data_IF_773011988447
#
_entry.id   IF_773011988447
#
_cell.length_a   1.000
_cell.length_b   1.000
_cell.length_c   1.000
_cell.angle_alpha   90.00
_cell.angle_beta   90.00
_cell.angle_gamma   90.00
#
_symmetry.space_group_name_H-M   'P 1'
#
loop_
_entity.id
_entity.type
_entity.pdbx_description
1 polymer ?
#
# COMPACT_ATOMS: atom_id res chain seq x y z
N UNK A 1 -9.42 -22.58 -13.18
CA UNK A 1 -8.99 -21.05 -13.58
C UNK A 1 -9.87 -20.44 -12.02
N UNK A 2 -8.94 -19.57 -11.44
CA UNK A 2 -9.20 -18.76 -10.45
C UNK A 2 -9.98 -17.69 -10.73
N UNK A 3 -10.98 -17.13 -10.06
CA UNK A 3 -11.64 -16.04 -10.55
C UNK A 3 -10.87 -14.35 -10.58
N UNK A 4 -9.20 -14.95 -10.14
CA UNK A 4 -8.56 -13.72 -10.66
C UNK A 4 -7.52 -13.85 -11.47
N UNK A 5 -7.83 -14.80 -12.20
CA UNK A 5 -6.73 -15.08 -13.54
C UNK A 5 -7.27 -14.24 -14.82
N UNK A 6 -7.97 -13.44 -14.47
CA UNK A 6 -8.48 -12.07 -15.68
C UNK A 6 -7.51 -11.13 -15.37
N UNK A 7 -7.61 -10.85 -14.12
CA UNK A 7 -6.82 -9.89 -13.43
C UNK A 7 -5.30 -9.81 -13.49
N UNK A 8 -4.98 -10.96 -13.27
CA UNK A 8 -3.19 -11.35 -12.83
C UNK A 8 -3.21 -12.48 -14.11
N UNK A 9 -3.03 -12.69 -15.12
CA UNK A 9 -3.17 -13.79 -16.13
C UNK A 9 -1.67 -14.36 -16.28
N UNK A 10 -0.78 -13.66 -15.76
CA UNK A 10 0.70 -14.39 -15.68
C UNK A 10 1.56 -14.64 -14.79
N UNK A 11 0.75 -14.61 -13.78
CA UNK A 11 1.30 -14.95 -12.58
C UNK A 11 0.72 -16.66 -12.34
N UNK A 12 1.67 -17.33 -11.53
CA UNK A 12 1.60 -18.84 -10.88
C UNK A 12 0.51 -18.88 -10.18
N UNK A 13 0.50 -18.49 -9.35
CA UNK A 13 -0.97 -18.19 -8.35
C UNK A 13 -1.57 -16.54 -8.42
N UNK A 14 -2.39 -16.62 -9.16
CA UNK A 14 -3.26 -15.15 -9.31
C UNK A 14 -4.13 -14.93 -7.92
N UNK A 15 -4.60 -15.71 -7.48
CA UNK A 15 -4.97 -15.71 -6.07
C UNK A 15 -3.51 -15.00 -4.42
N UNK A 16 -2.60 -15.17 -4.81
CA UNK A 16 -1.82 -15.33 -4.16
C UNK A 16 -1.62 -13.58 -4.23
N UNK A 17 -1.84 -13.10 -5.48
CA UNK A 17 -1.12 -11.68 -5.83
C UNK A 17 -2.75 -11.08 -5.30
N UNK A 18 -3.80 -11.38 -5.72
CA UNK A 18 -4.86 -10.82 -5.67
C UNK A 18 -4.82 -10.36 -3.98
N UNK A 19 -4.67 -11.46 -3.01
CA UNK A 19 -4.70 -11.18 -1.55
C UNK A 19 -3.83 -10.52 -1.30
N UNK A 20 -2.33 -10.43 -1.82
CA UNK A 20 -1.31 -9.24 -1.45
C UNK A 20 -2.00 -7.72 -1.70
N UNK A 21 -2.61 -7.74 -3.07
CA UNK A 21 -2.71 -6.83 -3.34
C UNK A 21 -3.99 -5.88 -2.27
N UNK A 22 -4.80 -6.89 -1.95
CA UNK A 22 -6.09 -6.54 -0.79
C UNK A 22 -5.44 -6.26 0.29
N UNK A 23 -4.28 -6.93 0.66
CA UNK A 23 -3.55 -6.87 2.06
C UNK A 23 -3.00 -5.29 2.00
N UNK A 24 -2.53 -4.92 0.78
CA UNK A 24 -1.95 -3.86 1.01
C UNK A 24 -2.79 -2.18 1.25
N UNK A 25 -4.13 -2.67 0.34
CA UNK A 25 -5.11 -1.47 0.29
C UNK A 25 -5.68 -1.63 1.77
N UNK A 26 -5.80 -2.62 2.06
CA UNK A 26 -6.47 -2.72 3.58
C UNK A 26 -5.49 -1.76 4.77
N UNK A 27 -4.23 -2.20 4.33
CA UNK A 27 -2.97 -1.42 5.63
C UNK A 27 -2.97 0.10 4.99
N UNK A 28 -3.29 0.38 3.91
CA UNK A 28 -3.11 1.44 3.57
C UNK A 28 -4.38 2.31 3.97
N UNK A 29 -5.72 1.76 3.69
CA UNK A 29 -6.59 2.33 3.96
C UNK A 29 -7.40 2.18 5.25
N UNK A 30 -6.40 1.47 6.49
CA UNK A 30 -6.43 1.41 7.64
C UNK A 30 -5.51 2.56 8.73
N UNK A 31 -4.28 2.64 8.09
CA UNK A 31 -3.33 4.36 8.06
C UNK A 31 -4.34 5.56 7.91
N UNK A 32 -4.88 5.54 6.49
CA UNK A 32 -5.95 6.79 6.52
C UNK A 32 -7.05 6.78 7.47
N UNK A 33 -7.68 5.97 7.91
CA UNK A 33 -8.35 5.91 9.16
C UNK A 33 -7.87 6.18 10.18
N UNK A 34 -6.99 5.67 10.46
CA UNK A 34 -6.31 6.00 11.76
C UNK A 34 -5.48 7.42 12.07
N UNK A 35 -5.18 8.05 10.86
CA UNK A 35 -4.71 9.34 10.58
C UNK A 35 -6.04 10.32 10.69
N UNK A 36 -7.35 10.12 10.29
CA UNK A 36 -8.00 10.56 10.42
C UNK A 36 -9.05 10.62 11.24
N UNK A 37 -8.85 9.78 12.03
CA UNK A 37 -9.07 9.56 13.83
C UNK A 37 -8.26 10.39 14.73
N UNK A 38 -7.13 10.83 14.11
CA UNK A 38 -6.28 11.44 14.94
C UNK A 38 -6.10 13.04 14.92
N UNK A 39 -6.05 13.22 13.21
CA UNK A 39 -5.46 14.38 12.92
C UNK A 39 -7.49 15.52 12.50
N UNK A 40 -8.17 14.38 12.00
CA UNK A 40 -9.62 14.87 11.29
C UNK A 40 -9.31 14.96 9.82
N UNK A 41 -10.62 14.23 9.32
CA UNK A 41 -11.09 14.05 8.18
C UNK A 41 -10.89 14.68 7.19
N UNK A 42 -11.22 16.29 7.32
CA UNK A 42 -10.14 17.45 6.92
C UNK A 42 -9.00 17.78 6.52
N UNK A 43 -8.38 17.29 7.44
CA UNK A 43 -6.20 17.67 7.73
C UNK A 43 -6.18 17.26 6.51
N UNK A 44 -5.00 17.94 5.61
CA UNK A 44 -3.82 17.42 4.65
C UNK A 44 -3.16 16.36 4.71
N UNK A 45 -2.86 15.82 5.67
CA UNK A 45 -1.98 14.45 6.01
C UNK A 45 -3.13 13.60 5.59
N UNK A 46 -4.38 13.35 5.86
CA UNK A 46 -5.66 12.27 6.04
C UNK A 46 -5.89 12.67 4.26
N UNK A 47 -6.19 13.98 3.63
CA UNK A 47 -6.23 13.52 2.10
C UNK A 47 -4.99 13.16 1.30
N UNK A 48 -3.64 13.30 1.95
CA UNK A 48 -2.69 12.67 1.13
C UNK A 48 -2.50 11.63 1.64
N UNK A 49 -3.01 11.15 2.21
CA UNK A 49 -2.98 9.69 2.76
C UNK A 49 -4.22 8.81 1.68
N UNK A 50 -5.15 9.41 1.96
CA UNK A 50 -6.42 9.07 0.98
C UNK A 50 -5.67 8.94 -0.25
N UNK A 51 -5.60 10.40 -0.73
CA UNK A 51 -4.95 10.00 -2.48
C UNK A 51 -3.76 9.19 -2.86
N UNK A 52 -2.97 8.78 -2.05
CA UNK A 52 -1.94 7.89 -1.82
C UNK A 52 -2.06 6.43 -1.80
N UNK A 53 -2.86 6.25 -1.44
CA UNK A 53 -3.93 5.10 -1.20
C UNK A 53 -4.30 4.47 -2.26
N UNK A 54 -4.99 5.65 -2.92
CA UNK A 54 -6.09 5.05 -4.31
C UNK A 54 -4.97 5.04 -5.11
N UNK A 55 -3.79 6.18 -5.42
CA UNK A 55 -2.88 6.01 -6.50
C UNK A 55 -1.99 4.80 -5.90
N UNK A 56 -1.63 4.18 -5.29
CA UNK A 56 -0.70 2.85 -4.77
C UNK A 56 -1.80 1.74 -5.05
N UNK A 57 -2.74 1.47 -4.83
CA UNK A 57 -3.68 0.90 -5.17
C UNK A 57 -3.88 0.48 -7.30
N UNK A 58 -3.95 1.78 -7.95
CA UNK A 58 -3.93 1.72 -8.88
C UNK A 58 -2.39 1.48 -9.61
N UNK A 59 -1.36 1.73 -9.18
CA UNK A 59 -0.03 1.74 -9.53
C UNK A 59 0.65 -0.16 -9.19
N UNK A 60 -0.21 -0.46 -7.86
CA UNK A 60 0.69 -1.80 -7.96
C UNK A 60 -0.24 -2.96 -8.98
N UNK A 61 -1.56 -2.57 -9.47
CA UNK A 61 -2.06 -3.31 -9.98
C UNK A 61 -1.71 -3.37 -11.31
N UNK A 62 -1.42 -1.98 -11.80
CA UNK A 62 -1.05 -1.54 -13.16
C UNK A 62 0.50 -2.29 -13.34
N UNK A 63 1.43 -2.42 -12.25
CA UNK A 63 2.90 -3.24 -12.24
C UNK A 63 2.81 -4.26 -12.21
N UNK A 64 1.96 -5.41 -11.73
CA UNK A 64 1.76 -6.35 -11.51
C UNK A 64 0.84 -6.88 -12.96
N UNK A 65 0.42 -6.29 -13.59
CA UNK A 65 -0.21 -6.62 -14.84
C UNK A 65 0.92 -6.97 -15.85
N UNK A 66 0.44 -7.44 -17.04
CA UNK A 66 1.51 -7.83 -18.61
C UNK A 66 1.19 -6.53 -19.41
N UNK A 67 1.94 -5.74 -20.01
CA UNK A 67 2.08 -4.79 -20.34
C UNK A 67 1.88 -3.46 -19.56
N UNK A 68 1.86 -3.75 -18.46
CA UNK A 68 1.96 -2.31 -17.35
C UNK A 68 2.82 -1.58 -16.92
N UNK A 69 2.63 -0.60 -16.25
CA UNK A 69 3.95 0.20 -16.41
C UNK A 69 4.86 -0.15 -15.77
N UNK A 70 6.04 -0.08 -16.51
CA UNK A 70 7.38 -1.23 -16.08
C UNK A 70 7.98 0.00 -14.49
N UNK A 71 9.73 -0.29 -14.98
CA UNK A 71 10.03 -0.18 -13.68
C UNK A 71 10.48 1.66 -13.06
N UNK A 72 9.67 2.78 -13.99
CA UNK A 72 9.26 3.68 -13.51
C UNK A 72 7.76 3.35 -12.28
N UNK A 73 7.18 2.66 -12.61
CA UNK A 73 5.66 3.09 -12.05
C UNK A 73 6.48 1.89 -10.50
N UNK A 74 7.19 1.27 -10.21
CA UNK A 74 7.33 0.36 -9.47
C UNK A 74 8.71 1.53 -8.35
N UNK A 75 9.33 2.02 -9.00
CA UNK A 75 9.82 3.54 -7.98
C UNK A 75 8.52 4.07 -7.77
N UNK A 76 7.51 4.78 -8.42
CA UNK A 76 6.74 5.88 -8.04
C UNK A 76 6.36 5.22 -6.87
N UNK A 77 5.73 3.62 -7.28
CA UNK A 77 5.35 2.95 -6.01
C UNK A 77 5.96 2.74 -4.36
N UNK A 78 7.09 2.86 -4.59
CA UNK A 78 8.00 2.59 -3.62
C UNK A 78 8.34 3.54 -2.60
N UNK A 79 7.78 5.13 -3.60
CA UNK A 79 7.96 6.57 -2.79
C UNK A 79 6.89 6.46 -2.63
N UNK A 80 5.73 6.35 -3.07
CA UNK A 80 4.45 6.70 -2.06
C UNK A 80 4.40 5.56 -0.99
N UNK A 81 4.58 3.83 -1.01
CA UNK A 81 4.45 3.75 0.35
C UNK A 81 5.62 4.23 1.32
N UNK A 82 6.69 4.32 1.32
CA UNK A 82 7.48 5.03 2.28
C UNK A 82 6.88 6.37 2.36
N UNK A 83 6.80 7.27 1.88
CA UNK A 83 5.80 8.53 2.04
C UNK A 83 4.28 8.25 2.47
N UNK A 84 3.40 7.09 2.51
CA UNK A 84 2.36 7.20 3.64
C UNK A 84 3.06 6.60 4.69
N UNK A 85 3.75 5.58 4.93
CA UNK A 85 4.64 5.44 6.24
C UNK A 85 5.01 6.54 7.21
N UNK A 86 5.52 7.18 6.43
CA UNK A 86 6.24 8.20 7.05
C UNK A 86 5.21 9.75 7.67
N UNK A 87 4.52 10.10 6.93
CA UNK A 87 2.63 10.72 7.27
C UNK A 87 2.21 10.31 7.83
N UNK A 88 2.15 9.41 7.82
CA UNK A 88 0.78 8.67 9.03
C UNK A 88 1.32 8.32 10.48
N UNK A 89 3.25 7.59 10.31
CA UNK A 89 3.92 7.91 11.84
C UNK A 89 4.03 9.42 12.27
N UNK A 90 4.16 10.21 11.55
CA UNK A 90 4.44 11.48 11.96
C UNK A 90 2.99 12.39 12.19
N UNK A 91 2.18 12.24 12.14
CA UNK A 91 0.58 12.36 11.95
C UNK A 91 0.14 11.72 13.44
N UNK A 92 0.41 11.05 13.42
CA UNK A 92 -0.12 10.20 14.50
C UNK A 92 1.05 10.77 15.89
N UNK A 93 2.35 10.54 16.14
CA UNK A 93 3.59 11.15 16.98
C UNK A 93 3.08 12.27 17.66
N UNK A 94 3.00 13.52 16.24
CA UNK A 94 2.74 14.59 16.50
C UNK A 94 1.30 15.20 16.95
N UNK A 95 0.49 14.27 17.95
CA UNK A 95 -0.68 14.82 18.64
C UNK A 95 -0.75 14.08 19.92
N UNK A 96 -1.35 14.60 20.48
CA UNK A 96 -1.78 13.68 22.16
C UNK A 96 -2.91 12.40 21.21
N UNK A 97 -2.47 11.41 21.49
CA UNK A 97 -3.54 10.16 20.94
C UNK A 97 -3.32 9.10 21.94
N UNK A 98 -4.48 8.49 22.26
CA UNK A 98 -5.09 7.25 23.57
C UNK A 98 -3.95 6.10 22.97
N UNK A 99 -3.73 5.46 23.96
CA UNK A 99 -2.32 4.17 23.85
C UNK A 99 -3.03 3.57 23.04
N UNK A 100 -4.38 2.68 22.79
CA UNK A 100 -4.62 2.33 21.63
C UNK A 100 -4.62 2.08 20.23
N UNK A 101 -5.03 3.96 20.00
CA UNK A 101 -5.05 4.21 18.94
C UNK A 101 -3.30 3.98 18.70
N UNK A 102 -2.66 4.35 19.33
CA UNK A 102 -1.15 4.48 18.75
C UNK A 102 -0.73 3.31 18.50
N UNK A 103 -1.20 2.25 19.52
CA UNK A 103 -0.79 0.93 19.57
C UNK A 103 -1.06 0.06 18.12
N UNK A 104 -2.40 0.60 17.97
CA UNK A 104 -2.91 0.13 16.51
C UNK A 104 -2.53 0.72 15.47
N UNK A 105 -1.90 2.10 15.13
CA UNK A 105 -1.44 2.37 14.62
C UNK A 105 0.24 2.12 13.92
N UNK A 106 1.49 1.87 15.23
CA UNK A 106 2.44 0.98 14.91
C UNK A 106 2.12 -0.31 14.76
N UNK A 107 1.41 -0.87 14.57
CA UNK A 107 1.14 -2.32 14.45
C UNK A 107 1.03 -2.24 12.56
N UNK A 108 0.02 -1.72 12.46
CA UNK A 108 -0.71 -1.25 10.79
C UNK A 108 0.90 -0.69 10.05
N UNK A 109 1.49 0.12 10.74
CA UNK A 109 3.17 0.64 10.09
C UNK A 109 3.88 -0.70 9.87
N UNK A 110 3.90 -1.62 11.35
CA UNK A 110 4.78 -2.56 10.82
C UNK A 110 4.24 -3.69 9.63
N UNK A 111 2.70 -3.92 9.37
CA UNK A 111 2.57 -5.04 8.31
C UNK A 111 2.20 -3.67 6.92
N UNK A 112 2.60 -2.66 6.83
CA UNK A 112 2.64 -2.02 6.03
C UNK A 112 3.85 -2.16 5.25
N UNK A 113 4.84 -1.81 6.15
CA UNK A 113 6.45 -1.93 5.94
C UNK A 113 6.79 -3.44 5.48
N UNK A 114 6.17 -4.44 6.02
CA UNK A 114 6.70 -5.71 5.65
C UNK A 114 6.12 -5.90 4.34
N UNK A 115 4.77 -5.76 4.30
CA UNK A 115 4.45 -5.53 2.59
C UNK A 115 5.19 -4.60 1.17
N UNK A 116 5.71 -3.40 1.64
CA UNK A 116 6.62 -2.86 1.50
C UNK A 116 7.92 -3.42 1.06
N UNK A 117 8.44 -4.34 1.63
CA UNK A 117 9.53 -5.25 1.68
C UNK A 117 9.41 -6.11 0.38
N UNK A 118 7.99 -7.18 0.40
CA UNK A 118 8.13 -8.11 -0.36
C UNK A 118 7.39 -7.66 -1.57
N UNK A 119 7.15 -6.21 -1.86
CA UNK A 119 7.37 -5.66 -3.28
C UNK A 119 8.45 -5.61 -4.22
N UNK A 120 9.69 -5.83 -3.53
CA UNK A 120 10.66 -5.75 -3.82
C UNK A 120 11.03 -7.26 -4.93
N UNK A 121 11.24 -8.37 -4.33
CA UNK A 121 11.04 -9.35 -5.04
C UNK A 121 10.14 -9.57 -6.04
N UNK A 122 9.10 -8.75 -5.97
CA UNK A 122 7.49 -9.54 -6.22
C UNK A 122 7.71 -8.37 -7.74
N UNK A 123 8.07 -7.05 -7.75
CA UNK A 123 8.45 -6.40 -8.84
C UNK A 123 9.26 -6.94 -9.50
N UNK A 124 10.47 -7.53 -9.03
CA UNK A 124 11.83 -7.78 -9.82
C UNK A 124 11.34 -9.31 -10.99
N UNK A 125 10.51 -10.31 -10.03
CA UNK A 125 9.58 -11.36 -11.06
C UNK A 125 8.98 -10.71 -12.05
N UNK A 126 7.80 -9.79 -11.93
CA UNK A 126 6.94 -8.64 -12.67
C UNK A 126 7.93 -8.35 -14.05
N UNK A 127 9.62 -7.72 -13.74
CA UNK A 127 9.45 -6.92 -14.52
C UNK A 127 11.12 -7.88 -15.66
N UNK A 128 11.24 -9.30 -14.86
CA UNK A 128 11.50 -10.17 -15.78
C UNK A 128 10.87 -11.70 -16.53
N UNK A 129 9.61 -11.56 -16.15
CA UNK A 129 8.95 -12.65 -17.08
C UNK A 129 8.35 -11.73 -18.37
N UNK A 130 9.06 -11.96 -19.46
CA UNK A 130 8.38 -11.47 -20.55
C UNK A 130 6.95 -11.84 -20.80
#
# INVERSE_FOLDING_TARGET
MSPFDWLFPTWSDPLAIAVFVGLRVLANSSLTLLVARVAGSAAVATKILAGGTALSAVVTVSVLRPGGLGLTASYVELLVQVGLLVIAGYAVYSRPTDRRTGLATALVLVVAALLTLATVPLYGEALVAP
#
